data_IF_144944765444
#
_entry.id   IF_144944765444
#
_cell.length_a   1.000
_cell.length_b   1.000
_cell.length_c   1.000
_cell.angle_alpha   90.00
_cell.angle_beta   90.00
_cell.angle_gamma   90.00
#
_symmetry.space_group_name_H-M   'P 1'
#
loop_
_entity.id
_entity.type
_entity.pdbx_description
1 polymer ?
#
# COMPACT_ATOMS: atom_id res chain seq x y z
N UNK A 1 7.81 27.95 -8.70
CA UNK A 1 6.39 27.48 -7.44
C UNK A 1 7.16 27.44 -6.13
N UNK A 2 6.69 27.63 -5.00
CA UNK A 2 7.20 27.78 -4.17
C UNK A 2 7.45 26.44 -3.16
N UNK A 3 7.95 26.03 -2.82
CA UNK A 3 7.95 24.33 -2.05
C UNK A 3 7.73 24.62 -0.66
N UNK A 4 7.14 24.46 0.56
CA UNK A 4 6.87 24.57 1.70
C UNK A 4 6.90 22.47 2.37
N UNK A 5 7.82 22.74 3.33
CA UNK A 5 8.04 21.44 3.76
C UNK A 5 6.93 21.61 5.21
N UNK A 6 5.74 21.17 5.85
CA UNK A 6 4.82 20.81 7.13
C UNK A 6 5.18 19.38 7.75
N UNK A 7 5.21 19.54 8.53
CA UNK A 7 5.47 18.49 9.79
C UNK A 7 3.98 18.26 9.71
N UNK A 8 3.91 16.74 10.23
CA UNK A 8 2.69 15.89 11.14
C UNK A 8 1.75 16.91 11.87
N UNK A 9 0.82 17.35 12.02
CA UNK A 9 0.55 18.00 13.04
C UNK A 9 0.70 19.59 13.11
N UNK A 10 1.33 19.91 12.27
CA UNK A 10 1.29 21.40 11.86
C UNK A 10 0.45 21.78 11.33
N UNK A 11 -0.53 23.19 11.71
CA UNK A 11 -1.12 23.41 11.60
C UNK A 11 -0.83 24.68 10.66
N UNK A 12 -1.25 25.06 9.01
CA UNK A 12 -1.27 26.15 8.54
C UNK A 12 -2.26 27.36 8.04
N UNK A 13 -2.34 28.30 7.40
CA UNK A 13 -3.90 28.97 7.06
C UNK A 13 -3.63 29.17 5.54
N UNK A 14 -4.23 29.15 4.53
CA UNK A 14 -4.23 29.23 3.34
C UNK A 14 -5.64 29.67 3.05
N UNK A 15 -5.84 31.10 2.40
CA UNK A 15 -6.37 31.70 2.18
C UNK A 15 -8.01 31.41 2.92
N UNK A 16 -8.02 31.75 4.68
CA UNK A 16 -8.50 31.86 5.81
C UNK A 16 -9.00 29.93 6.24
N UNK A 17 -8.65 28.85 4.97
CA UNK A 17 -8.83 27.50 5.56
C UNK A 17 -7.69 27.45 6.31
N UNK A 18 -7.71 26.58 7.05
CA UNK A 18 -7.08 25.83 8.38
C UNK A 18 -6.82 24.25 7.41
N UNK A 19 -5.02 24.63 7.16
CA UNK A 19 -4.86 22.34 6.90
C UNK A 19 -3.64 21.96 7.83
N UNK A 20 -4.14 20.78 8.17
CA UNK A 20 -2.86 19.82 8.79
C UNK A 20 -3.03 18.79 8.02
N UNK A 21 -1.55 18.50 8.10
CA UNK A 21 -1.37 16.70 7.48
C UNK A 21 -1.26 16.10 9.22
N UNK A 22 -2.04 14.91 8.59
CA UNK A 22 -2.00 13.93 9.91
C UNK A 22 -1.50 12.89 8.79
N UNK A 23 -0.75 12.02 9.50
CA UNK A 23 -0.65 10.51 8.69
C UNK A 23 -1.60 9.77 8.26
N UNK A 24 -1.27 9.01 7.33
CA UNK A 24 -2.42 7.99 6.70
C UNK A 24 -2.01 6.67 6.54
N UNK A 25 -0.66 6.40 7.10
CA UNK A 25 -0.50 4.71 7.02
C UNK A 25 0.06 3.97 5.73
N UNK A 26 -0.02 4.86 4.86
CA UNK A 26 -0.17 3.78 3.41
C UNK A 26 1.48 3.91 2.61
N UNK A 27 2.41 4.86 3.00
CA UNK A 27 3.89 5.24 3.16
C UNK A 27 4.45 5.80 3.75
N UNK A 28 5.71 5.65 4.00
CA UNK A 28 6.81 7.00 4.22
C UNK A 28 5.93 8.50 3.71
N UNK A 29 6.01 9.24 4.98
CA UNK A 29 5.58 10.55 4.37
C UNK A 29 3.67 10.72 4.07
N UNK A 30 3.46 9.86 3.75
CA UNK A 30 1.65 9.47 3.53
C UNK A 30 0.95 10.31 4.56
N UNK A 31 -0.12 11.18 3.73
CA UNK A 31 -0.74 12.43 5.03
C UNK A 31 -1.95 12.18 4.33
N UNK A 32 -2.97 12.21 5.76
CA UNK A 32 -4.49 13.04 4.97
C UNK A 32 -4.18 14.66 5.51
N UNK A 33 -5.16 14.90 4.38
CA UNK A 33 -5.32 16.48 5.04
C UNK A 33 -6.62 17.04 5.44
N UNK A 34 -6.67 17.22 6.41
CA UNK A 34 -7.53 17.94 7.10
C UNK A 34 -7.57 19.58 7.24
N UNK A 35 -8.89 19.80 6.56
CA UNK A 35 -8.98 21.04 6.35
C UNK A 35 -10.13 21.48 7.36
N UNK A 36 -10.29 22.73 7.92
CA UNK A 36 -11.13 23.42 9.23
C UNK A 36 -11.38 25.25 8.15
N UNK A 37 -12.90 24.91 7.83
CA UNK A 37 -13.16 26.47 7.54
C UNK A 37 -14.52 27.07 8.21
N UNK A 38 -14.69 28.05 8.89
CA UNK A 38 -16.13 28.03 9.27
C UNK A 38 -16.83 27.20 10.05
N UNK A 39 -15.78 26.50 11.00
CA UNK A 39 -16.54 25.85 11.76
C UNK A 39 -16.24 24.08 10.94
N UNK A 40 -16.58 23.91 9.93
CA UNK A 40 -16.60 22.97 9.37
C UNK A 40 -15.24 22.01 9.00
N UNK A 41 -15.22 20.98 9.25
CA UNK A 41 -14.05 20.09 8.80
C UNK A 41 -14.36 19.04 7.88
N UNK A 42 -13.55 19.17 7.09
CA UNK A 42 -13.02 17.69 6.05
C UNK A 42 -12.06 17.36 5.73
N UNK A 43 -12.33 16.24 5.78
CA UNK A 43 -10.98 15.07 5.71
C UNK A 43 -10.80 14.81 3.87
N UNK A 44 -9.47 14.52 3.91
CA UNK A 44 -9.06 14.35 2.47
C UNK A 44 -8.36 12.93 2.65
N UNK A 45 -8.37 11.61 2.71
CA UNK A 45 -8.05 10.94 3.49
C UNK A 45 -6.44 10.25 2.36
N UNK A 46 -6.58 10.43 1.14
CA UNK A 46 -5.46 9.69 0.26
C UNK A 46 -6.01 8.70 0.34
N UNK A 47 -4.57 8.19 -0.30
CA UNK A 47 -4.26 6.31 -0.20
C UNK A 47 -3.94 6.20 1.47
N UNK A 48 -4.07 4.88 1.99
CA UNK A 48 -4.62 5.08 3.17
C UNK A 48 -4.26 3.29 3.91
N UNK A 49 -3.56 2.98 5.17
CA UNK A 49 -3.32 1.81 5.36
C UNK A 49 -3.98 1.88 7.12
N UNK A 50 -4.82 0.80 7.52
CA UNK A 50 -4.93 0.90 9.02
C UNK A 50 -3.63 -0.29 9.96
N UNK A 51 -3.52 -1.34 9.14
CA UNK A 51 -2.24 -2.31 9.84
C UNK A 51 -0.91 -1.47 10.01
N UNK A 52 -0.65 -2.00 10.93
CA UNK A 52 0.94 -1.61 11.67
C UNK A 52 2.14 -1.32 10.55
N UNK A 53 2.75 -0.84 10.30
CA UNK A 53 4.11 -1.04 9.39
C UNK A 53 4.74 -0.57 9.72
N UNK A 54 6.29 -1.25 9.91
CA UNK A 54 7.88 0.22 10.87
C UNK A 54 7.97 0.89 9.74
N UNK A 55 7.67 1.05 8.69
CA UNK A 55 8.13 1.63 7.68
C UNK A 55 7.69 3.11 7.59
N UNK A 56 6.30 3.05 7.89
CA UNK A 56 5.71 4.55 7.81
C UNK A 56 4.94 5.04 9.37
N UNK A 57 4.46 5.94 9.83
CA UNK A 57 3.42 6.21 10.70
C UNK A 57 2.13 6.14 10.66
N UNK A 58 1.75 5.15 11.97
CA UNK A 58 0.12 4.82 11.34
C UNK A 58 -0.89 5.81 11.05
N UNK A 59 -1.98 5.15 10.44
CA UNK A 59 -2.97 6.01 10.63
C UNK A 59 -3.55 6.63 11.37
N UNK A 60 -3.98 7.86 11.18
CA UNK A 60 -4.71 8.62 12.57
C UNK A 60 -6.12 8.99 12.43
N UNK A 61 -7.10 8.31 13.45
CA UNK A 61 -8.67 8.76 13.38
C UNK A 61 -8.72 9.96 13.55
N UNK A 62 -9.20 10.72 12.95
CA UNK A 62 -9.64 12.27 13.19
C UNK A 62 -11.20 12.14 12.54
N UNK A 63 -12.34 13.26 13.80
CA UNK A 63 -13.70 13.61 13.81
C UNK A 63 -13.61 14.50 12.23
N UNK A 64 -14.28 14.30 11.78
CA UNK A 64 -14.78 15.43 10.48
C UNK A 64 -16.56 15.46 10.26
N UNK A 65 -16.82 16.29 9.47
CA UNK A 65 -18.03 16.46 8.50
C UNK A 65 -18.41 15.91 7.40
N UNK A 66 -16.96 15.77 6.79
CA UNK A 66 -16.84 15.39 5.50
C UNK A 66 -15.58 14.33 5.28
N UNK A 67 -16.17 13.27 4.74
CA UNK A 67 -14.68 12.29 4.96
C UNK A 67 -14.85 11.95 3.03
N UNK A 68 -13.79 12.21 3.09
CA UNK A 68 -13.20 11.94 1.30
C UNK A 68 -12.48 10.27 1.80
N UNK A 69 -13.25 9.67 1.11
CA UNK A 69 -11.90 8.50 1.29
C UNK A 69 -11.29 7.49 -0.51
N UNK A 70 -10.43 7.34 -0.04
CA UNK A 70 -10.17 6.00 -1.51
C UNK A 70 -11.42 4.57 -1.75
N UNK A 71 -10.85 4.16 -2.14
CA UNK A 71 -12.01 3.02 -2.58
C UNK A 71 -11.14 1.56 -3.51
N UNK A 72 -9.79 1.94 -3.15
CA UNK A 72 -8.99 0.78 -3.88
C UNK A 72 -9.32 -0.42 -4.23
N UNK A 73 -9.85 -1.12 -2.77
CA UNK A 73 -10.40 -2.17 -2.38
C UNK A 73 -11.32 -2.39 -1.88
N UNK A 74 -12.88 -1.91 -2.53
CA UNK A 74 -13.68 -1.46 -1.77
C UNK A 74 -14.90 -2.38 -2.47
N UNK A 75 -14.46 -4.10 -2.10
CA UNK A 75 -15.40 -5.08 -2.42
C UNK A 75 -15.29 -5.77 -1.40
N UNK A 76 -16.20 -6.68 -0.86
CA UNK A 76 -16.25 -7.67 -0.06
C UNK A 76 -14.98 -8.68 0.17
N UNK A 77 -14.52 -8.78 -1.73
CA UNK A 77 -13.76 -9.42 -1.71
C UNK A 77 -12.53 -9.82 -1.38
N UNK A 78 -11.99 -8.78 -1.25
CA UNK A 78 -10.46 -7.35 -0.66
C UNK A 78 -10.84 -8.16 1.29
N UNK A 79 -11.16 -9.26 2.00
CA UNK A 79 -10.20 -9.23 2.86
C UNK A 79 -9.07 -9.29 3.35
N UNK A 80 -8.04 -9.17 3.51
CA UNK A 80 -6.64 -9.89 3.23
C UNK A 80 -6.39 -9.77 4.49
N UNK A 81 -5.32 -10.90 4.12
CA UNK A 81 -4.86 -11.75 5.13
C UNK A 81 -4.10 -11.10 6.15
N UNK A 82 -3.53 -11.85 7.76
CA UNK A 82 -2.20 -11.50 8.17
C UNK A 82 -1.02 -11.38 7.32
N UNK A 83 -0.09 -10.48 7.29
CA UNK A 83 0.53 -10.18 6.50
C UNK A 83 1.50 -11.04 6.93
N UNK A 84 1.83 -11.56 8.47
CA UNK A 84 3.10 -11.94 8.67
C UNK A 84 2.68 -14.02 8.40
N UNK A 85 1.26 -14.30 8.24
CA UNK A 85 1.24 -15.42 7.41
C UNK A 85 1.91 -15.15 5.72
N UNK A 86 1.19 -14.66 5.36
CA UNK A 86 1.58 -14.58 4.02
C UNK A 86 2.91 -14.53 3.35
N UNK A 87 4.09 -13.47 4.33
CA UNK A 87 5.32 -13.07 3.97
C UNK A 87 6.25 -14.65 4.60
N UNK A 88 5.65 -15.26 5.27
CA UNK A 88 5.80 -16.99 5.93
C UNK A 88 5.45 -17.76 4.72
N UNK A 89 5.01 -17.73 3.55
CA UNK A 89 4.84 -17.84 2.60
C UNK A 89 6.01 -18.20 1.58
N UNK A 90 6.80 -17.17 1.78
CA UNK A 90 8.12 -16.84 0.84
C UNK A 90 9.09 -17.79 1.59
N UNK A 91 9.27 -17.89 3.03
CA UNK A 91 10.58 -18.04 3.50
C UNK A 91 10.16 -19.56 3.42
N UNK A 92 9.06 -19.94 3.65
CA UNK A 92 8.67 -21.66 3.74
C UNK A 92 8.87 -21.89 1.79
N UNK A 93 8.40 -21.31 1.23
CA UNK A 93 8.79 -21.67 -0.23
C UNK A 93 10.23 -21.34 -0.52
N UNK A 94 11.06 -20.89 0.10
CA UNK A 94 13.09 -20.73 0.07
C UNK A 94 13.17 -22.21 0.37
N UNK A 95 12.88 -21.86 1.66
CA UNK A 95 13.48 -23.61 2.82
C UNK A 95 12.81 -24.74 1.67
N UNK A 96 11.58 -24.98 1.33
CA UNK A 96 11.34 -26.04 0.55
C UNK A 96 11.83 -25.96 -0.93
N UNK A 97 12.52 -25.15 -1.67
CA UNK A 97 12.91 -25.39 -2.83
C UNK A 97 14.50 -24.52 -3.10
N UNK A 98 15.01 -25.21 -1.82
CA UNK A 98 16.38 -24.28 -1.89
C UNK A 98 17.63 -24.58 -3.21
N UNK A 99 17.10 -24.82 -4.17
CA UNK A 99 18.17 -25.26 -4.96
C UNK A 99 17.57 -23.83 -6.47
N UNK A 100 16.37 -23.66 -6.11
CA UNK A 100 15.63 -22.66 -6.96
C UNK A 100 15.69 -21.10 -6.61
N UNK A 101 15.83 -19.89 -7.28
CA UNK A 101 15.81 -18.63 -7.18
C UNK A 101 14.30 -17.90 -6.99
N UNK A 102 14.07 -17.02 -5.95
CA UNK A 102 12.74 -16.95 -5.55
C UNK A 102 12.73 -15.20 -6.04
N UNK A 103 12.38 -15.03 -7.18
CA UNK A 103 11.96 -13.31 -7.97
C UNK A 103 10.26 -13.02 -7.94
N UNK A 104 10.43 -12.10 -6.82
CA UNK A 104 9.46 -11.56 -6.25
C UNK A 104 9.61 -10.06 -6.39
N UNK A 105 7.84 -9.81 -7.47
CA UNK A 105 7.48 -8.49 -7.96
C UNK A 105 6.81 -7.93 -7.01
N UNK A 106 7.13 -6.63 -6.53
CA UNK A 106 7.17 -5.68 -5.49
C UNK A 106 7.06 -4.75 -5.93
N UNK A 107 5.77 -3.70 -5.57
CA UNK A 107 6.20 -2.19 -6.03
C UNK A 107 7.47 -1.33 -5.03
N UNK A 108 7.98 -0.57 -5.76
CA UNK A 108 9.43 -0.11 -5.24
C UNK A 108 9.26 0.79 -4.07
N UNK A 109 8.20 1.79 -3.94
CA UNK A 109 8.12 2.48 -3.17
C UNK A 109 6.40 2.27 -2.24
N UNK A 110 7.29 1.91 -0.53
CA UNK A 110 6.64 1.54 0.26
C UNK A 110 6.64 -0.27 0.50
N UNK A 111 5.84 -1.10 -0.06
CA UNK A 111 5.62 -2.24 -0.31
C UNK A 111 7.25 -3.20 -0.58
N UNK A 112 7.98 -2.77 -1.17
CA UNK A 112 9.43 -3.33 -1.29
C UNK A 112 9.81 -3.70 -0.19
N UNK A 113 9.90 -1.94 0.92
CA UNK A 113 10.44 -1.75 2.33
C UNK A 113 9.79 -2.44 3.29
N UNK A 114 8.78 -2.17 3.37
CA UNK A 114 7.56 -3.01 4.40
C UNK A 114 7.63 -4.54 3.85
N UNK A 115 7.84 -5.41 2.84
CA UNK A 115 8.14 -6.66 2.80
C UNK A 115 9.44 -7.03 3.38
N UNK A 116 10.82 -6.20 2.93
CA UNK A 116 12.09 -6.63 3.65
C UNK A 116 11.71 -6.71 5.08
N UNK A 117 10.80 -5.61 6.10
CA UNK A 117 10.70 -5.59 7.49
C UNK A 117 9.82 -6.63 7.95
N UNK A 118 8.90 -6.78 7.02
CA UNK A 118 8.34 -8.49 8.09
C UNK A 118 9.05 -9.37 7.83
N UNK A 119 10.20 -9.48 6.36
CA UNK A 119 10.95 -10.56 6.45
C UNK A 119 11.67 -10.95 7.77
N UNK A 120 12.15 -9.61 7.97
CA UNK A 120 13.52 -9.69 8.92
C UNK A 120 12.75 -9.98 10.33
N UNK A 121 11.12 -9.50 10.56
CA UNK A 121 10.31 -9.82 11.72
C UNK A 121 10.48 -11.20 11.95
N UNK A 122 10.21 -12.44 10.66
CA UNK A 122 10.30 -13.71 10.80
C UNK A 122 11.76 -13.98 10.87
N UNK A 123 12.69 -13.41 10.91
CA UNK A 123 13.86 -13.83 11.20
C UNK A 123 14.48 -14.61 10.07
N UNK A 124 13.99 -13.64 8.97
CA UNK A 124 14.56 -13.85 7.57
C UNK A 124 16.10 -13.03 7.53
N UNK A 125 17.08 -13.39 7.38
CA UNK A 125 18.41 -12.62 7.95
C UNK A 125 19.06 -12.47 6.80
N UNK A 126 18.98 -13.17 5.97
CA UNK A 126 19.96 -13.46 4.55
C UNK A 126 20.05 -12.20 3.80
N UNK A 127 20.92 -12.34 2.96
CA UNK A 127 21.51 -10.75 2.16
C UNK A 127 19.47 -11.30 0.87
N UNK A 128 18.99 -9.97 0.27
CA UNK A 128 17.90 -9.41 -0.09
C UNK A 128 18.91 -8.96 -1.25
N UNK A 129 18.44 -9.67 -2.67
CA UNK A 129 19.03 -8.69 -3.91
C UNK A 129 18.03 -8.11 -4.08
N UNK A 130 18.28 -7.22 -4.65
CA UNK A 130 17.42 -5.69 -5.05
C UNK A 130 18.07 -5.52 -7.12
N UNK A 131 16.81 -5.42 -7.32
CA UNK A 131 16.81 -4.95 -8.66
C UNK A 131 17.14 -3.34 -8.71
N UNK A 132 18.23 -2.88 -9.32
CA UNK A 132 18.89 -1.80 -9.66
C UNK A 132 16.89 -0.75 -9.39
N UNK A 133 16.27 -0.87 -9.54
CA UNK A 133 15.30 0.41 -9.57
C UNK A 133 14.79 0.58 -8.27
N UNK A 134 15.16 -0.67 -7.08
CA UNK A 134 14.56 -0.54 -5.84
C UNK A 134 15.72 0.34 -4.75
N UNK A 135 16.97 0.43 -5.13
CA UNK A 135 17.77 0.30 -4.77
C UNK A 135 17.73 1.80 -3.84
N UNK A 136 18.03 2.86 -4.60
CA UNK A 136 17.38 4.32 -4.85
C UNK A 136 16.38 4.79 -3.20
N UNK A 137 15.39 3.81 -3.53
CA UNK A 137 13.99 3.87 -2.60
C UNK A 137 14.70 3.59 -1.15
N UNK A 138 15.29 2.36 -1.35
CA UNK A 138 15.59 1.10 -0.04
C UNK A 138 16.60 2.16 0.46
N UNK A 139 17.63 2.58 -0.01
CA UNK A 139 18.70 3.45 0.45
C UNK A 139 18.28 5.01 1.43
N UNK A 140 17.08 5.69 0.71
CA UNK A 140 15.93 6.65 1.39
C UNK A 140 15.54 6.06 2.88
N UNK A 141 15.06 5.33 2.30
CA UNK A 141 14.29 3.96 3.70
C UNK A 141 15.13 4.12 4.81
N UNK A 142 16.43 3.98 4.49
CA UNK A 142 18.13 3.73 5.31
C UNK A 142 18.15 5.04 6.60
N UNK A 143 18.34 5.90 5.11
CA UNK A 143 18.47 7.42 6.07
C UNK A 143 16.98 8.35 6.87
N UNK A 144 16.29 7.34 6.70
CA UNK A 144 14.93 7.71 7.46
C UNK A 144 15.23 6.86 8.69
N UNK A 145 15.79 6.31 8.99
CA UNK A 145 16.67 5.37 10.36
C UNK A 145 15.73 3.89 10.24
N UNK A 146 15.06 3.25 8.92
CA UNK A 146 14.13 2.31 8.97
C UNK A 146 15.15 0.97 8.48
N UNK A 147 15.80 0.44 9.20
CA UNK A 147 16.44 -0.98 8.93
C UNK A 147 16.15 -2.08 8.05
N UNK A 148 16.45 -2.14 7.58
CA UNK A 148 16.11 -3.46 6.24
C UNK A 148 17.05 -4.24 6.38
N UNK A 149 18.41 -4.61 6.56
CA UNK A 149 19.44 -5.03 6.82
C UNK A 149 20.33 -6.00 5.76
N UNK A 150 20.53 -6.88 5.84
CA UNK A 150 21.41 -7.24 4.38
C UNK A 150 21.13 -6.90 3.11
N UNK A 151 20.95 -5.87 2.45
CA UNK A 151 21.01 -5.02 0.88
C UNK A 151 22.27 -5.68 0.11
N UNK A 152 21.54 -5.86 -1.28
CA UNK A 152 22.83 -5.94 -2.10
C UNK A 152 21.86 -5.74 -3.93
N UNK A 153 22.64 -5.49 -4.94
CA UNK A 153 22.63 -4.93 -6.06
C UNK A 153 22.48 -6.38 -6.53
N UNK A 154 21.53 -6.66 -7.46
CA UNK A 154 21.05 -7.86 -7.98
C UNK A 154 22.65 -8.37 -8.80
N UNK A 155 22.98 -7.38 -9.44
CA UNK A 155 24.31 -7.19 -10.30
C UNK A 155 25.81 -7.73 -9.60
N UNK A 156 25.66 -7.89 -8.38
CA UNK A 156 26.82 -8.26 -7.66
C UNK A 156 26.93 -9.92 -7.94
N UNK A 157 26.03 -10.30 -7.67
CA UNK A 157 25.74 -11.96 -7.85
C UNK A 157 26.32 -12.30 -9.24
N UNK A 158 27.82 -13.38 -9.25
CA UNK A 158 28.28 -13.69 -10.22
C UNK A 158 27.59 -15.03 -11.01
N UNK A 159 27.09 -15.91 -9.76
CA UNK A 159 26.44 -17.20 -10.08
C UNK A 159 25.82 -17.33 -9.15
N UNK A 160 24.39 -18.10 -9.78
CA UNK A 160 22.99 -17.92 -8.62
C UNK A 160 23.15 -19.56 -8.12
N UNK A 161 23.02 -20.02 -6.99
CA UNK A 161 23.45 -20.98 -6.71
C UNK A 161 22.04 -21.69 -6.14
N UNK A 162 20.93 -21.17 -6.12
CA UNK A 162 19.49 -21.07 -5.49
C UNK A 162 19.21 -20.95 -4.19
N UNK A 163 18.26 -20.73 -3.80
CA UNK A 163 17.79 -20.32 -2.35
C UNK A 163 17.86 -18.49 -1.73
N UNK A 164 18.13 -18.08 -3.30
CA UNK A 164 18.14 -16.57 -3.35
C UNK A 164 17.17 -16.21 -3.48
N UNK A 165 16.81 -14.92 -2.70
CA UNK A 165 15.42 -13.90 -2.60
C UNK A 165 16.27 -12.27 -3.51
N UNK A 166 15.58 -12.38 -4.29
CA UNK A 166 15.61 -11.15 -5.45
C UNK A 166 14.12 -10.64 -5.65
N UNK A 167 14.33 -9.49 -5.43
CA UNK A 167 12.99 -8.77 -5.17
C UNK A 167 13.68 -7.60 -6.65
N UNK A 168 12.09 -7.36 -7.30
CA UNK A 168 12.28 -6.83 -8.49
C UNK A 168 10.75 -5.82 -8.74
N UNK A 169 10.27 -4.34 -9.27
CA UNK A 169 9.37 -3.96 -9.85
C UNK A 169 8.50 -5.03 -10.53
N UNK A 170 6.88 -5.08 -10.23
CA UNK A 170 6.42 -5.62 -11.01
C UNK A 170 6.62 -6.15 -12.33
N UNK A 171 6.95 -4.73 -13.07
CA UNK A 171 6.62 -4.89 -14.50
C UNK A 171 8.51 -5.99 -15.07
N UNK A 172 9.15 -6.10 -14.18
CA UNK A 172 10.21 -7.12 -14.43
C UNK A 172 10.17 -8.42 -14.33
N UNK A 173 9.41 -8.92 -13.55
CA UNK A 173 8.92 -10.44 -13.71
C UNK A 173 9.04 -10.64 -15.09
N UNK A 174 8.60 -9.80 -15.77
CA UNK A 174 8.18 -10.75 -17.50
C UNK A 174 8.74 -10.20 -18.41
N UNK A 175 10.17 -9.54 -18.13
CA UNK A 175 10.61 -8.65 -19.30
C UNK A 175 11.98 -9.22 -19.38
N UNK A 176 12.73 -8.84 -20.36
CA UNK A 176 14.51 -9.61 -20.80
C UNK A 176 15.07 -9.47 -19.34
N UNK A 177 14.82 -9.06 -18.37
CA UNK A 177 15.68 -8.94 -17.44
C UNK A 177 15.71 -10.26 -16.35
N UNK A 178 13.98 -11.10 -16.72
CA UNK A 178 14.05 -11.94 -15.39
C UNK A 178 14.43 -13.12 -16.29
N UNK A 179 14.80 -12.96 -17.88
CA UNK A 179 15.09 -14.69 -17.92
C UNK A 179 16.39 -15.16 -18.09
N UNK A 180 17.04 -13.99 -17.50
CA UNK A 180 18.62 -14.17 -16.97
C UNK A 180 19.05 -15.17 -15.94
N UNK A 181 17.75 -15.61 -15.22
CA UNK A 181 17.03 -16.19 -14.34
C UNK A 181 17.36 -17.66 -14.83
N UNK A 182 17.70 -18.56 -14.75
CA UNK A 182 17.15 -20.24 -14.37
C UNK A 182 16.68 -20.67 -12.98
N UNK A 183 15.79 -21.67 -13.34
CA UNK A 183 15.26 -22.36 -12.35
C UNK A 183 14.50 -21.20 -11.44
N UNK A 184 13.50 -20.68 -11.61
CA UNK A 184 12.97 -19.62 -10.92
C UNK A 184 11.62 -19.91 -10.17
N UNK A 185 11.03 -19.52 -9.05
CA UNK A 185 9.84 -19.42 -8.61
C UNK A 185 9.43 -17.83 -8.84
N UNK A 186 8.64 -17.47 -9.30
CA UNK A 186 7.95 -16.30 -9.77
C UNK A 186 6.92 -16.08 -8.85
N UNK A 187 6.89 -15.06 -7.52
CA UNK A 187 5.89 -14.42 -6.59
C UNK A 187 5.36 -13.28 -6.80
N UNK A 188 4.41 -12.37 -7.04
CA UNK A 188 4.14 -11.31 -6.96
C UNK A 188 3.02 -10.76 -5.23
N UNK A 189 3.94 -9.79 -5.03
CA UNK A 189 3.32 -8.97 -3.97
C UNK A 189 2.23 -7.72 -3.88
N UNK A 190 1.03 -7.96 -3.76
CA UNK A 190 -0.44 -7.07 -4.21
C UNK A 190 -1.49 -8.24 -3.12
N UNK A 191 -1.78 -6.98 -2.82
CA UNK A 191 -3.57 -7.07 -2.47
C UNK A 191 -4.51 -7.65 -3.27
N UNK A 192 -4.28 -7.25 -4.76
CA UNK A 192 -4.77 -8.19 -5.99
C UNK A 192 -4.57 -9.49 -5.95
N UNK A 193 -3.72 -9.97 -5.71
CA UNK A 193 -3.38 -11.56 -5.57
C UNK A 193 -4.09 -12.32 -4.73
N UNK A 194 -5.79 -11.87 -3.88
CA UNK A 194 -6.66 -12.32 -3.53
C UNK A 194 -7.61 -13.10 -4.73
N UNK A 195 -7.62 -12.57 -6.05
CA UNK A 195 -8.16 -12.71 -7.26
C UNK A 195 -7.58 -13.81 -8.31
N UNK A 196 -7.70 -14.84 -8.22
CA UNK A 196 -6.99 -16.43 -9.13
C UNK A 196 -6.81 -16.19 -9.92
N UNK A 197 -7.97 -15.31 -10.86
CA UNK A 197 -7.86 -15.03 -12.40
C UNK A 197 -6.95 -14.38 -12.66
N UNK A 198 -6.22 -13.35 -11.73
CA UNK A 198 -5.11 -12.38 -11.97
C UNK A 198 -3.64 -12.96 -11.58
N UNK A 199 -3.36 -14.24 -10.70
CA UNK A 199 -2.88 -14.96 -10.40
C UNK A 199 -2.50 -15.77 -11.92
N UNK A 200 -3.30 -16.48 -12.85
CA UNK A 200 -3.03 -17.21 -13.50
C UNK A 200 -2.83 -16.24 -14.63
N UNK A 201 -3.44 -15.18 -15.29
CA UNK A 201 -3.03 -14.19 -16.07
C UNK A 201 -1.51 -13.67 -15.94
N UNK A 202 -1.01 -13.66 -14.76
CA UNK A 202 0.34 -13.15 -14.52
C UNK A 202 1.41 -14.54 -14.17
N UNK A 203 1.14 -15.28 -14.62
CA UNK A 203 2.01 -17.00 -14.28
C UNK A 203 2.63 -16.53 -12.82
N UNK A 204 2.17 -16.09 -12.27
CA UNK A 204 2.59 -16.22 -10.56
C UNK A 204 2.39 -17.78 -9.81
N UNK A 205 3.87 -18.17 -9.60
CA UNK A 205 3.73 -19.56 -8.79
C UNK A 205 3.47 -19.02 -7.09
N UNK A 206 4.12 -17.73 -6.91
CA UNK A 206 4.02 -17.79 -5.32
C UNK A 206 3.17 -16.44 -5.00
N UNK A 207 1.64 -16.38 -5.09
CA UNK A 207 0.92 -15.22 -4.94
C UNK A 207 1.19 -14.93 -3.41
N UNK A 208 1.51 -13.19 -3.14
CA UNK A 208 1.57 -12.96 -1.35
C UNK A 208 0.54 -12.10 -1.52
N UNK A 209 -0.56 -11.73 -0.46
CA UNK A 209 -1.73 -10.62 -0.26
C UNK A 209 -1.03 -9.79 0.49
N UNK A 210 -0.53 -8.99 0.22
CA UNK A 210 -0.20 -7.75 1.00
C UNK A 210 -0.37 -6.57 0.25
N UNK A 211 -0.80 -5.18 1.26
CA UNK A 211 -1.80 -3.94 0.21
C UNK A 211 -0.86 -3.35 1.09
N UNK A 212 -0.85 -1.56 1.10
CA UNK A 212 -0.44 -0.45 1.33
C UNK A 212 -1.47 -0.10 1.24
N UNK A 213 -2.85 -0.30 0.92
CA UNK A 213 -4.02 0.13 1.04
C UNK A 213 -5.13 -0.51 1.99
N UNK A 214 -5.80 0.42 2.24
CA UNK A 214 -7.25 -0.56 3.19
C UNK A 214 -7.91 -1.13 2.79
N UNK A 215 -8.10 -2.40 3.20
CA UNK A 215 -9.27 -3.40 2.53
C UNK A 215 -10.65 -3.10 2.57
N UNK A 216 -11.56 -4.07 2.22
CA UNK A 216 -12.84 -3.60 2.82
C UNK A 216 -13.28 -3.90 4.15
N UNK A 217 -12.95 -4.41 4.97
CA UNK A 217 -13.07 -4.24 6.69
C UNK A 217 -12.80 -2.71 6.93
N UNK A 218 -11.15 -2.44 7.07
CA UNK A 218 -10.75 -1.21 7.13
C UNK A 218 -11.19 -0.30 6.36
N UNK A 219 -11.90 -0.32 5.15
CA UNK A 219 -12.16 0.73 4.86
C UNK A 219 -13.48 0.89 5.87
N UNK A 220 -14.57 -0.04 5.95
CA UNK A 220 -15.85 -0.04 6.17
C UNK A 220 -15.88 0.62 7.83
N UNK A 221 -14.82 0.24 8.50
CA UNK A 221 -14.31 0.61 9.98
C UNK A 221 -13.45 2.09 10.10
N UNK A 222 -12.85 1.97 8.76
CA UNK A 222 -12.76 3.82 9.07
C UNK A 222 -13.73 4.72 9.10
N UNK A 223 -14.86 4.50 7.89
CA UNK A 223 -15.84 5.28 8.39
C UNK A 223 -16.73 5.30 9.52
N UNK A 224 -16.65 4.12 9.91
CA UNK A 224 -17.31 4.54 11.27
C UNK A 224 -16.73 4.97 12.20
N UNK A 225 -15.36 4.68 12.32
CA UNK A 225 -14.72 5.43 13.51
C UNK A 225 -14.47 6.90 13.39
N UNK A 226 -14.71 7.27 11.99
CA UNK A 226 -14.64 8.64 11.71
C UNK A 226 -15.44 9.62 12.20
N UNK A 227 -16.54 8.35 11.98
CA UNK A 227 -18.40 8.75 11.88
C UNK A 227 -18.65 10.43 11.62
N UNK A 228 -18.41 10.70 10.87
CA UNK A 228 -18.75 11.59 9.44
C UNK A 228 -20.13 11.63 9.43
N UNK A 229 -20.94 12.76 8.56
CA UNK A 229 -22.17 13.43 8.79
C UNK A 229 -22.26 13.50 7.05
N UNK A 230 -20.89 13.45 6.49
CA UNK A 230 -20.96 13.12 4.53
C UNK A 230 -19.94 12.05 4.50
N UNK A 231 -20.06 11.31 3.26
CA UNK A 231 -18.41 10.59 3.02
C UNK A 231 -18.79 10.49 1.35
N UNK A 232 -17.71 10.74 0.85
CA UNK A 232 -17.65 10.61 -0.22
C UNK A 232 -16.17 9.93 -0.66
N UNK A 233 -16.56 8.82 -1.96
CA UNK A 233 -15.76 7.90 -2.20
C UNK A 233 -15.55 8.37 -3.72
N UNK A 234 -13.91 8.05 -4.04
CA UNK A 234 -12.99 8.30 -5.01
C UNK A 234 -12.18 7.13 -5.21
N UNK A 235 -11.19 7.18 -6.35
CA UNK A 235 -9.88 6.36 -6.42
C UNK A 235 -10.18 4.90 -6.26
N UNK A 236 -11.46 4.51 -6.93
CA UNK A 236 -11.82 2.80 -7.08
C UNK A 236 -12.59 2.28 -8.01
N UNK A 237 -13.22 1.14 -6.98
CA UNK A 237 -14.30 0.66 -7.40
C UNK A 237 -15.51 1.28 -6.13
N UNK A 238 -16.14 2.39 -6.41
CA UNK A 238 -17.27 3.09 -5.21
C UNK A 238 -18.23 1.92 -5.07
N UNK A 239 -19.16 0.99 -5.94
CA UNK A 239 -20.22 1.20 -6.39
C UNK A 239 -21.04 0.15 -5.20
N UNK A 240 -20.00 -0.55 -4.71
CA UNK A 240 -20.45 -1.10 -3.28
C UNK A 240 -20.18 -0.83 -2.48
N UNK A 241 -19.17 0.33 -1.77
CA UNK A 241 -18.89 0.74 -0.82
C UNK A 241 -20.03 1.72 -0.77
N UNK A 242 -20.76 2.11 -2.02
CA UNK A 242 -21.40 3.53 -1.65
C UNK A 242 -23.27 2.54 -1.27
N UNK A 243 -23.21 1.45 -1.72
CA UNK A 243 -24.67 0.54 -1.53
C UNK A 243 -23.86 0.50 0.13
N UNK A 244 -23.20 -0.51 0.25
CA UNK A 244 -23.23 -0.44 2.26
C UNK A 244 -23.27 0.30 2.70
N UNK A 245 -22.95 1.38 2.36
CA UNK A 245 -22.75 2.58 3.30
C UNK A 245 -24.14 3.06 3.47
N UNK A 246 -25.12 3.28 2.31
CA UNK A 246 -26.55 3.73 2.01
C UNK A 246 -27.24 3.26 2.50
N UNK A 247 -26.78 1.32 2.45
CA UNK A 247 -27.99 0.60 3.32
C UNK A 247 -27.23 0.69 4.95
N UNK A 248 -26.21 1.24 5.84
CA UNK A 248 -25.76 1.63 7.02
C UNK A 248 -26.32 3.26 7.25
N UNK A 249 -27.41 3.73 6.28
CA UNK A 249 -27.77 5.08 6.94
C UNK A 249 -26.77 6.29 6.70
N UNK A 250 -25.79 5.71 6.06
CA UNK A 250 -24.50 7.14 5.64
C UNK A 250 -25.03 8.11 4.48
N UNK A 251 -25.29 9.21 4.59
CA UNK A 251 -25.35 10.73 3.48
C UNK A 251 -23.48 10.15 3.38
N UNK A 252 -23.84 9.36 1.52
CA UNK A 252 -22.10 9.18 1.02
C UNK A 252 -23.06 9.43 -0.59
N UNK A 253 -21.30 9.54 -1.37
CA UNK A 253 -21.62 9.34 -3.10
C UNK A 253 -20.20 9.31 -3.70
N UNK A 254 -20.04 9.61 -5.19
CA UNK A 254 -19.11 9.59 -5.59
C UNK A 254 -18.65 10.70 -5.76
N UNK A 255 -17.25 11.22 -5.44
CA UNK A 255 -15.95 12.65 -5.67
C UNK A 255 -16.82 12.62 -7.03
N UNK A 256 -16.44 12.01 -8.10
CA UNK A 256 -16.31 12.09 -9.34
C UNK A 256 -17.79 12.56 -10.04
N UNK A 257 -18.66 12.41 -9.28
CA UNK A 257 -20.34 13.05 -9.82
C UNK A 257 -20.21 14.19 -9.00
N UNK A 258 -19.59 14.97 -8.12
CA UNK A 258 -20.14 16.45 -7.91
C UNK A 258 -19.97 17.16 -8.59
N UNK A 259 -20.99 18.15 -9.11
CA UNK A 259 -20.58 18.89 -10.04
C UNK A 259 -20.98 19.00 -11.37
N UNK A 260 -21.85 17.71 -11.66
CA UNK A 260 -22.26 16.94 -12.34
C UNK A 260 -24.03 17.02 -12.21
N UNK A 261 -24.42 17.24 -11.28
CA UNK A 261 -26.03 17.45 -10.58
C UNK A 261 -26.46 18.73 -11.44
N UNK A 262 -27.53 18.66 -11.89
CA UNK A 262 -28.12 20.19 -12.62
C UNK A 262 -27.88 20.67 -14.07
N UNK A 263 -27.69 19.60 -14.73
CA UNK A 263 -27.93 20.42 -16.37
C UNK A 263 -29.23 19.58 -16.90
N UNK A 264 -30.16 19.07 -16.48
CA UNK A 264 -30.77 18.51 -16.69
C UNK A 264 -32.73 19.25 -16.15
N UNK A 265 -32.68 20.18 -16.20
CA UNK A 265 -33.80 20.76 -16.23
C UNK A 265 -34.42 21.75 -16.96
#
# INVERSE_FOLDING_TARGET
KTKQKIKYGEKININGVKVKFVPAGHIIGSAQILLEYKGEKVIVSGDYKRRYDKTCQPFEINKCDTFITEATFALPVFNHPNDKIEVKKIIDSIKGNSDQIHLIGVYALGKCQRLICLLRDLGFDETIYLHGALIKISNYYETEEIDLGSLKNVTEIKDFKGGELVLCPPSALHDRWSQKFKNVIKGFVSGWMTIRQRIKQKNINLPIVISDHADWNELTDTVKEVSPENVLVTHGREEALLSFLKKKGYNCGSLNLLGFEDEDD
#
